data_IF_600212724828
#
_entry.id   IF_600212724828
#
_cell.length_a   1.000
_cell.length_b   1.000
_cell.length_c   1.000
_cell.angle_alpha   90.00
_cell.angle_beta   90.00
_cell.angle_gamma   90.00
#
_symmetry.space_group_name_H-M   'P 1'
#
loop_
_entity.id
_entity.type
_entity.pdbx_description
1 polymer ?
#
# COMPACT_ATOMS: atom_id res chain seq x y z
N UNK A 1 -20.25 3.23 4.67
CA UNK A 1 -19.30 4.85 4.17
C UNK A 1 -18.23 3.78 4.72
N UNK A 2 -17.29 4.01 3.70
CA UNK A 2 -15.91 3.81 3.24
C UNK A 2 -15.48 4.20 4.89
N UNK A 3 -14.04 3.81 5.36
CA UNK A 3 -13.53 3.40 6.61
C UNK A 3 -12.24 4.15 6.07
N UNK A 4 -12.27 4.01 5.37
CA UNK A 4 -10.38 4.43 4.97
C UNK A 4 -10.53 6.10 4.60
N UNK A 5 -9.99 6.87 4.62
CA UNK A 5 -9.38 8.27 4.51
C UNK A 5 -9.51 8.57 3.08
N UNK A 6 -10.02 9.84 2.38
CA UNK A 6 -10.31 9.91 1.33
C UNK A 6 -8.78 10.35 0.37
N UNK A 7 -8.11 10.46 1.55
CA UNK A 7 -6.53 11.04 1.14
C UNK A 7 -5.60 10.60 1.99
N UNK A 8 -4.58 9.90 1.53
CA UNK A 8 -3.26 9.17 1.84
C UNK A 8 -2.52 9.96 3.33
N UNK A 9 -1.96 11.15 2.98
CA UNK A 9 -1.98 11.67 4.14
C UNK A 9 -2.86 11.67 5.12
N UNK A 10 -4.20 12.08 5.13
CA UNK A 10 -5.49 12.04 5.96
C UNK A 10 -5.01 10.87 6.91
N UNK A 11 -5.23 10.11 5.68
CA UNK A 11 -5.02 8.25 6.79
C UNK A 11 -3.70 7.99 7.49
N UNK A 12 -2.43 8.37 7.06
CA UNK A 12 -1.23 8.07 7.94
C UNK A 12 -0.98 9.39 8.92
N UNK A 13 -2.35 10.74 9.30
CA UNK A 13 -2.40 10.94 10.11
C UNK A 13 -3.72 11.02 10.68
N UNK A 14 -4.25 10.16 10.67
CA UNK A 14 -6.04 9.43 10.86
C UNK A 14 -5.59 8.95 12.46
N UNK A 15 -6.18 8.61 14.01
CA UNK A 15 -5.82 8.30 14.78
C UNK A 15 -6.49 7.11 14.95
N UNK A 16 -7.56 6.67 14.14
CA UNK A 16 -8.42 5.79 13.87
C UNK A 16 -7.18 4.85 13.26
N UNK A 17 -6.17 4.84 12.54
CA UNK A 17 -5.18 4.02 12.04
C UNK A 17 -4.15 4.09 12.69
N UNK A 18 -3.55 3.12 13.86
CA UNK A 18 -2.47 2.75 14.26
C UNK A 18 -1.28 1.86 13.83
N UNK A 19 -0.28 3.01 13.19
CA UNK A 19 0.69 2.37 12.66
C UNK A 19 1.46 1.49 13.40
N UNK A 20 1.42 -0.03 13.35
CA UNK A 20 1.92 -0.86 14.32
C UNK A 20 3.54 -1.24 13.38
N UNK A 21 3.78 -1.50 12.06
CA UNK A 21 5.33 -1.83 11.84
C UNK A 21 5.06 -0.60 10.18
N UNK A 22 6.45 -0.86 9.46
CA UNK A 22 7.10 -0.01 9.27
C UNK A 22 8.55 -0.71 8.60
N UNK A 23 8.69 -0.59 7.41
CA UNK A 23 9.89 -0.46 6.67
C UNK A 23 10.11 -0.16 5.50
N UNK A 24 11.34 0.17 5.02
CA UNK A 24 11.62 0.60 3.56
C UNK A 24 12.09 -0.58 2.65
N UNK A 25 11.80 -1.17 1.49
CA UNK A 25 12.13 -2.13 1.18
C UNK A 25 12.82 -1.84 -0.53
N UNK A 26 14.15 -1.96 -1.08
CA UNK A 26 15.52 -1.59 -1.67
C UNK A 26 15.91 -2.65 -2.39
N UNK A 27 15.32 -4.37 -2.13
CA UNK A 27 15.49 -5.27 -2.77
C UNK A 27 14.20 -6.22 -2.85
N UNK A 28 14.13 -7.05 -3.20
CA UNK A 28 13.21 -8.35 -3.86
C UNK A 28 13.18 -9.11 -3.00
N UNK A 29 14.34 -9.44 -2.49
CA UNK A 29 14.48 -10.88 -1.64
C UNK A 29 13.96 -10.03 -0.27
N UNK A 30 13.61 -8.29 0.09
CA UNK A 30 13.56 -8.78 1.55
C UNK A 30 11.66 -8.62 1.63
N UNK A 31 11.06 -8.74 0.49
CA UNK A 31 9.75 -9.00 0.56
C UNK A 31 9.53 -10.72 0.63
N UNK A 32 8.37 -11.12 1.23
CA UNK A 32 8.26 -12.71 1.84
C UNK A 32 7.15 -12.98 0.24
N UNK A 33 6.84 -14.10 0.12
CA UNK A 33 6.00 -14.00 -1.36
C UNK A 33 4.81 -13.32 -1.09
N UNK A 34 3.88 -13.40 -0.14
CA UNK A 34 3.31 -12.65 -0.21
C UNK A 34 2.65 -10.79 -0.55
N UNK A 35 3.72 -10.26 0.13
CA UNK A 35 4.06 -8.82 -0.27
C UNK A 35 4.97 -9.08 -1.63
N UNK A 36 5.62 -9.82 -2.17
CA UNK A 36 5.96 -9.65 -3.71
C UNK A 36 4.75 -9.69 -4.34
N UNK A 37 3.30 -10.07 -4.25
CA UNK A 37 2.28 -9.93 -5.05
C UNK A 37 1.75 -9.24 -4.53
N UNK A 38 1.62 -8.42 -3.57
CA UNK A 38 1.19 -7.00 -3.51
C UNK A 38 1.63 -6.04 -4.03
N UNK A 39 3.35 -6.25 -3.89
CA UNK A 39 4.04 -5.33 -4.54
C UNK A 39 3.90 -5.01 -5.94
N UNK A 40 4.06 -6.64 -7.00
CA UNK A 40 3.80 -6.53 -8.28
C UNK A 40 2.11 -6.40 -8.70
N UNK A 41 1.12 -6.22 -7.84
CA UNK A 41 0.02 -5.55 -8.26
C UNK A 41 0.00 -4.57 -7.75
N UNK A 42 0.83 -3.55 -6.82
CA UNK A 42 0.75 -2.19 -6.90
C UNK A 42 1.45 -1.33 -7.70
N UNK A 43 2.45 -2.20 -8.46
CA UNK A 43 3.63 -1.26 -9.61
C UNK A 43 2.69 -1.21 -10.68
N UNK A 44 2.00 -2.33 -10.99
CA UNK A 44 1.12 -2.34 -12.27
C UNK A 44 0.13 -1.46 -12.63
N UNK A 45 -0.06 -0.85 -11.44
CA UNK A 45 -0.93 0.72 -11.76
C UNK A 45 -0.60 1.65 -11.83
N UNK A 46 0.88 1.68 -12.34
CA UNK A 46 1.70 2.93 -12.92
C UNK A 46 2.46 2.06 -13.94
N UNK A 47 2.52 0.87 -14.19
CA UNK A 47 3.47 -0.15 -15.02
C UNK A 47 3.13 -1.45 -15.45
N UNK A 48 2.09 -1.19 -16.69
CA UNK A 48 0.76 -1.97 -16.28
C UNK A 48 1.79 -3.71 -16.66
N UNK A 49 2.63 -3.32 -17.66
CA UNK A 49 4.16 -5.19 -18.03
C UNK A 49 5.05 -4.94 -16.72
N UNK A 50 4.82 -4.72 -15.77
CA UNK A 50 5.60 -5.22 -14.36
C UNK A 50 5.12 -6.76 -14.19
N UNK A 51 5.91 -7.09 -14.17
CA UNK A 51 5.20 -9.18 -13.62
C UNK A 51 6.54 -9.44 -12.47
N UNK A 52 7.43 -8.55 -11.87
CA UNK A 52 8.14 -9.15 -10.59
C UNK A 52 8.32 -7.76 -10.07
N UNK A 53 8.71 -8.13 -8.81
CA UNK A 53 8.71 -7.09 -7.74
C UNK A 53 10.28 -6.38 -7.65
N UNK A 54 11.20 -7.28 -8.39
CA UNK A 54 12.88 -6.74 -9.01
C UNK A 54 12.45 -5.94 -10.21
N UNK A 55 11.53 -6.17 -11.07
CA UNK A 55 11.39 -4.93 -12.02
C UNK A 55 10.76 -3.55 -11.68
N UNK A 56 9.76 -4.29 -11.31
CA UNK A 56 9.28 -2.87 -10.10
C UNK A 56 10.22 -1.84 -9.62
N UNK A 57 10.44 -2.44 -8.24
CA UNK A 57 11.69 -1.69 -7.27
C UNK A 57 12.75 -0.85 -8.46
N UNK A 58 12.88 -1.33 -9.59
CA UNK A 58 13.66 -0.68 -10.65
C UNK A 58 13.30 1.07 -11.19
N UNK A 59 11.90 0.77 -11.38
CA UNK A 59 11.15 1.78 -11.91
C UNK A 59 10.44 2.90 -11.03
N UNK A 60 10.67 2.88 -10.19
CA UNK A 60 9.79 3.42 -9.08
C UNK A 60 11.26 4.98 -8.00
N UNK A 61 10.72 5.56 -7.73
CA UNK A 61 10.93 6.99 -7.36
C UNK A 61 12.58 6.03 -6.23
N UNK A 62 13.99 6.32 -6.74
CA UNK A 62 14.89 6.13 -5.68
C UNK A 62 14.88 4.47 -5.39
N UNK A 63 14.27 3.57 -5.76
CA UNK A 63 14.24 2.25 -6.04
C UNK A 63 13.51 1.59 -4.45
N UNK A 64 12.83 3.15 -3.75
CA UNK A 64 12.40 2.34 -2.48
C UNK A 64 10.85 2.37 -1.98
N UNK A 65 10.30 0.72 -2.13
CA UNK A 65 8.56 0.65 -1.36
C UNK A 65 8.58 0.87 -0.26
N UNK A 66 8.16 1.65 0.44
CA UNK A 66 7.01 1.51 1.82
C UNK A 66 6.66 0.63 2.05
N UNK A 67 6.80 -0.39 3.30
CA UNK A 67 5.30 -1.52 3.40
C UNK A 67 5.08 -0.66 4.70
N UNK A 68 4.08 -0.70 4.77
CA UNK A 68 3.53 -0.29 6.67
C UNK A 68 2.38 -1.13 6.85
N UNK A 69 2.07 -1.65 8.51
CA UNK A 69 0.78 -2.23 8.66
C UNK A 69 -0.11 -1.22 9.54
N UNK A 70 -0.96 -1.15 9.24
CA UNK A 70 -1.73 -0.28 10.06
C UNK A 70 -2.91 -0.89 10.81
N UNK A 71 -3.10 -0.83 11.85
CA UNK A 71 -4.64 -1.30 12.87
C UNK A 71 -5.70 -0.69 12.85
N UNK A 72 -6.54 -0.60 12.25
CA UNK A 72 -7.56 0.18 12.48
C UNK A 72 -8.36 0.08 13.62
N UNK A 73 -8.54 0.99 14.42
CA UNK A 73 -8.85 0.75 15.95
C UNK A 73 -10.33 0.23 16.23
N UNK A 74 -11.67 0.64 15.26
CA UNK A 74 -13.03 0.45 15.17
C UNK A 74 -12.81 -1.37 15.16
N UNK A 75 -12.81 -1.37 14.25
CA UNK A 75 -12.79 -2.67 13.57
C UNK A 75 -11.99 -4.08 13.74
N UNK A 76 -10.86 -3.93 14.17
CA UNK A 76 -10.48 -4.94 14.76
C UNK A 76 -8.93 -5.81 13.59
N UNK A 77 -9.13 -4.89 12.90
CA UNK A 77 -8.43 -5.19 11.44
C UNK A 77 -7.20 -4.50 10.85
N UNK A 78 -6.41 -5.68 10.97
CA UNK A 78 -4.95 -4.82 9.94
C UNK A 78 -5.21 -4.49 8.89
N UNK A 79 -4.57 -3.37 7.74
CA UNK A 79 -4.36 -3.31 7.09
C UNK A 79 -2.74 -3.47 6.31
N UNK A 80 -2.61 -3.44 5.47
CA UNK A 80 -0.97 -3.33 4.88
C UNK A 80 -0.64 -2.79 3.70
N UNK A 81 -0.43 -1.53 3.66
CA UNK A 81 -0.27 -0.72 2.68
C UNK A 81 1.16 -1.19 2.14
N UNK A 82 1.04 -0.94 0.50
CA UNK A 82 2.75 -0.45 -0.09
C UNK A 82 2.54 0.35 -0.64
N UNK A 83 3.47 1.02 -0.52
CA UNK A 83 3.74 2.90 -0.93
C UNK A 83 4.78 3.25 -1.76
N UNK A 84 5.06 3.79 -3.17
CA UNK A 84 5.90 4.22 -3.64
C UNK A 84 6.16 5.62 -4.21
N UNK A 85 7.07 6.13 -4.02
CA UNK A 85 6.83 7.62 -5.03
C UNK A 85 7.08 7.48 -6.47
N UNK A 86 6.27 8.24 -7.08
CA UNK A 86 6.20 8.32 -8.94
C UNK A 86 6.13 9.91 -8.99
N UNK A 87 7.53 10.63 -8.87
CA UNK A 87 7.33 11.72 -9.39
C UNK A 87 7.23 12.66 -8.19
N UNK A 88 6.11 13.70 -8.20
CA UNK A 88 6.06 14.65 -6.91
C UNK A 88 5.06 13.77 -6.05
N UNK A 89 4.72 12.73 -6.61
CA UNK A 89 3.39 12.14 -5.87
C UNK A 89 3.53 10.63 -5.19
N UNK A 90 2.91 10.67 -4.02
CA UNK A 90 2.63 8.96 -3.88
C UNK A 90 1.67 8.30 -4.13
N UNK A 91 2.02 7.06 -5.10
CA UNK A 91 0.70 5.77 -5.60
C UNK A 91 1.36 4.32 -4.69
N UNK A 92 0.36 3.88 -5.09
CA UNK A 92 -0.25 2.11 -3.78
C UNK A 92 -0.92 2.03 -3.76
N UNK A 93 -0.96 0.63 -2.65
CA UNK A 93 -1.92 -0.19 -2.43
C UNK A 93 -2.40 -0.41 -0.87
N UNK A 94 -3.62 -0.61 -0.62
CA UNK A 94 -4.29 -1.02 0.42
C UNK A 94 -4.49 -2.22 0.64
N UNK A 95 -4.12 -3.05 1.18
CA UNK A 95 -4.14 -4.20 1.32
C UNK A 95 -4.94 -5.41 3.02
N UNK A 96 -5.89 -5.96 2.76
CA UNK A 96 -6.33 -6.84 3.95
C UNK A 96 -5.13 -7.72 4.34
N UNK A 97 -4.60 -7.09 5.33
CA UNK A 97 -3.21 -8.01 6.50
C UNK A 97 -3.56 -8.93 5.75
N UNK A 98 -2.65 -9.65 5.40
CA UNK A 98 -2.19 -11.95 5.14
C UNK A 98 -3.11 -12.14 3.75
N UNK A 99 -3.53 -11.05 2.80
CA UNK A 99 -4.33 -11.29 1.69
C UNK A 99 -3.71 -10.48 0.31
N UNK A 100 -4.11 -10.51 -0.82
CA UNK A 100 -3.93 -9.98 -1.96
C UNK A 100 -5.22 -8.78 -2.09
N UNK A 101 -6.42 -9.32 -1.29
CA UNK A 101 -7.51 -8.51 -1.20
C UNK A 101 -7.22 -7.02 -1.39
N UNK A 102 -7.40 -6.06 -2.09
CA UNK A 102 -7.33 -4.55 -1.86
C UNK A 102 -8.45 -4.29 -0.95
N UNK A 103 -8.24 -3.24 -0.02
CA UNK A 103 -9.28 -2.22 0.60
C UNK A 103 -9.03 -0.86 -0.39
N UNK A 104 -8.10 -0.53 -0.80
CA UNK A 104 -8.32 0.56 -1.59
C UNK A 104 -6.76 0.63 -2.23
N UNK A 105 -6.55 2.03 -3.45
CA UNK A 105 -5.68 2.02 -4.07
C UNK A 105 -4.64 3.34 -3.86
N UNK A 106 -3.96 3.63 -3.38
CA UNK A 106 -3.44 4.89 -3.59
C UNK A 106 -3.24 5.57 -5.03
N UNK A 107 -3.42 6.88 -5.25
CA UNK A 107 -3.00 7.43 -6.92
C UNK A 107 -3.44 8.58 -6.66
N UNK A 108 -1.89 9.84 -7.19
CA UNK A 108 -2.01 11.33 -6.94
C UNK A 108 -2.28 11.37 -4.96
N UNK A 109 -2.11 10.54 -4.20
CA UNK A 109 -2.21 10.67 -2.82
C UNK A 109 -3.46 10.61 -2.43
N UNK A 110 -4.54 10.20 -3.42
CA UNK A 110 -6.33 9.99 -3.10
C UNK A 110 -6.14 8.04 -2.86
N UNK A 111 -6.94 8.21 -2.12
CA UNK A 111 -7.59 6.59 -1.52
C UNK A 111 -8.85 6.55 -2.55
N UNK A 112 -8.24 5.37 -3.51
CA UNK A 112 -9.56 5.28 -4.83
C UNK A 112 -10.09 3.49 -4.47
N UNK A 113 -11.65 3.55 -5.12
CA UNK A 113 -11.65 2.29 -4.62
C UNK A 113 -11.89 1.73 -3.51
N UNK A 114 -12.29 2.03 -2.58
CA UNK A 114 -12.45 1.83 -1.33
C UNK A 114 -13.43 0.48 -0.77
N UNK A 115 -12.77 -0.70 -0.30
CA UNK A 115 -13.97 -1.97 -0.11
C UNK A 115 -14.06 -2.05 1.37
N UNK A 116 -13.10 -1.28 2.08
CA UNK A 116 -13.10 -1.14 3.66
C UNK A 116 -14.22 -0.32 4.55
N UNK A 117 -15.35 -1.22 4.68
CA UNK A 117 -16.53 -0.94 5.17
C UNK A 117 -16.84 -1.20 6.83
N UNK A 118 -17.35 -0.53 7.74
CA UNK A 118 -18.22 -1.10 9.16
C UNK A 118 -18.84 -2.48 8.53
N UNK A 119 -18.70 -3.36 9.16
CA UNK A 119 -20.10 -4.48 9.56
C UNK A 119 -20.62 -4.22 9.21
#
# INVERSE_FOLDING_TARGET
>A
TCLLSEDWLAMRSDPAFLRTATRTVTAASQLNALEAQQAVSAFRDSYDDVTTAADGLSRIDNGELGVHTYRHGATGRDLTVVEYGAGDTSVGAIYYAGTTNRAGSINDLFIESCTFFAD
#
